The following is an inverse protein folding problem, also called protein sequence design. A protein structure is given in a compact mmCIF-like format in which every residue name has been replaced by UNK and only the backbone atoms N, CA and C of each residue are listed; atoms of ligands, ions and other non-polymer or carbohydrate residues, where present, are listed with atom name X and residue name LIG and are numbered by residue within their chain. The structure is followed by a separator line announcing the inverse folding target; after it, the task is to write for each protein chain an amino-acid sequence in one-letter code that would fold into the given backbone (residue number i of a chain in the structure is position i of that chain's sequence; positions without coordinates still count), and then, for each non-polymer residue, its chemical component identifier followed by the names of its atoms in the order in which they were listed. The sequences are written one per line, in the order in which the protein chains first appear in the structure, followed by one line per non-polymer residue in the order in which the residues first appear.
data_IF_214114886538
#
_entry.id   IF_214114886538
#
_cell.length_a   1.000
_cell.length_b   1.000
_cell.length_c   1.000
_cell.angle_alpha   90.00
_cell.angle_beta   90.00
_cell.angle_gamma   90.00
#
_symmetry.space_group_name_H-M   'P 1'
#
loop_
_entity.id
_entity.type
_entity.pdbx_description
1 polymer ?
#
# COMPACT_ATOMS: atom_id res chain seq x y z
N UNK A 1 13.49 -0.25 9.45
CA UNK A 1 12.73 -0.23 8.39
C UNK A 1 11.24 -0.35 8.41
N UNK A 2 9.97 0.05 8.16
CA UNK A 2 8.79 0.29 8.39
C UNK A 2 8.58 -0.55 7.19
N UNK A 3 7.54 -1.38 7.24
CA UNK A 3 6.27 -2.05 6.53
C UNK A 3 4.63 -1.06 6.11
N UNK A 4 5.15 -0.59 4.93
CA UNK A 4 3.51 -0.31 4.08
C UNK A 4 3.11 -0.78 3.18
N UNK A 5 1.82 -0.71 3.45
CA UNK A 5 0.61 -0.56 2.27
C UNK A 5 0.22 0.23 1.34
N UNK A 6 0.22 0.40 0.20
CA UNK A 6 -0.22 1.64 -0.87
C UNK A 6 -0.80 0.42 -1.79
N UNK A 7 -2.55 1.66 -1.68
CA UNK A 7 -3.61 0.91 -2.29
C UNK A 7 -3.60 2.39 -3.45
N UNK A 8 -3.94 1.95 -4.83
CA UNK A 8 -4.35 2.45 -6.16
C UNK A 8 -5.46 2.69 -5.41
N UNK A 9 -6.96 3.56 -6.50
CA UNK A 9 -7.63 4.23 -5.61
C UNK A 9 -7.77 5.19 -4.43
N UNK A 10 -8.96 5.71 -3.93
CA UNK A 10 -9.89 6.66 -3.58
C UNK A 10 -9.82 5.39 -1.68
N UNK A 11 -9.65 6.67 -1.08
CA UNK A 11 -10.14 6.57 0.67
C UNK A 11 -10.84 5.59 0.41
N UNK A 12 -10.97 3.81 1.39
CA UNK A 12 -12.63 3.21 1.79
C UNK A 12 -11.98 3.14 3.38
N UNK A 13 -13.04 3.62 4.28
CA UNK A 13 -12.96 3.11 5.72
C UNK A 13 -13.45 1.32 5.68
N UNK A 14 -14.44 1.07 4.17
CA UNK A 14 -14.54 -0.35 4.12
C UNK A 14 -13.32 -1.14 4.34
N UNK A 15 -12.56 -0.82 3.12
CA UNK A 15 -11.32 -1.67 3.00
C UNK A 15 -10.20 -1.53 4.27
N UNK A 16 -10.33 0.16 4.88
CA UNK A 16 -9.69 -0.21 6.13
C UNK A 16 -10.57 -1.09 7.30
N UNK A 17 -11.43 -1.34 7.51
CA UNK A 17 -11.68 -2.22 8.31
C UNK A 17 -11.28 -3.71 8.00
N UNK A 18 -11.39 -4.08 6.63
CA UNK A 18 -11.13 -5.41 6.33
C UNK A 18 -9.57 -5.68 6.57
N UNK A 19 -8.95 -4.79 6.45
CA UNK A 19 -7.26 -4.64 6.44
C UNK A 19 -7.02 -5.04 7.78
N UNK A 20 -7.85 -4.30 9.06
CA UNK A 20 -7.32 -3.94 10.24
C UNK A 20 -8.00 -5.73 11.37
N UNK A 21 -8.99 -6.03 10.21
CA UNK A 21 -9.61 -7.57 10.55
C UNK A 21 -8.71 -8.85 10.47
N UNK A 22 -7.96 -8.53 9.40
CA UNK A 22 -6.59 -9.32 8.80
C UNK A 22 -5.72 -10.05 9.91
N UNK A 23 -5.71 -11.77 10.05
CA UNK A 23 -5.15 -12.08 11.23
C UNK A 23 -3.58 -12.40 11.10
N UNK A 24 -2.57 -11.19 11.52
CA UNK A 24 -1.17 -11.39 11.24
C UNK A 24 -0.34 -12.41 12.36
N UNK A 25 0.20 -13.18 12.02
CA UNK A 25 0.78 -14.22 12.67
C UNK A 25 2.27 -13.31 13.68
N UNK A 26 2.24 -12.39 13.00
CA UNK A 26 3.52 -11.43 13.26
C UNK A 26 3.35 -10.13 13.45
N UNK A 27 3.55 -9.12 14.41
CA UNK A 27 3.20 -8.02 14.12
C UNK A 27 3.92 -7.48 13.35
N UNK A 28 5.22 -8.04 12.41
CA UNK A 28 6.59 -7.44 11.40
C UNK A 28 5.71 -7.02 10.33
N UNK A 29 4.38 -8.19 10.27
CA UNK A 29 3.69 -8.58 8.71
C UNK A 29 2.29 -7.35 8.73
N UNK A 30 1.98 -6.95 9.70
CA UNK A 30 1.35 -5.32 9.96
C UNK A 30 1.80 -4.37 9.19
N UNK A 31 0.87 -3.69 8.49
CA UNK A 31 1.33 -2.83 7.78
C UNK A 31 1.72 -1.55 8.99
N UNK A 32 2.60 -1.29 8.94
CA UNK A 32 2.74 0.12 9.99
C UNK A 32 1.94 1.71 9.33
N UNK A 33 1.78 1.57 8.36
CA UNK A 33 0.76 2.79 7.59
C UNK A 33 0.49 2.00 6.22
N UNK A 34 -0.88 2.73 5.80
CA UNK A 34 -1.72 2.79 4.91
C UNK A 34 -1.69 3.87 4.24
N UNK A 35 -1.28 3.65 2.81
CA UNK A 35 -1.39 4.81 1.99
C UNK A 35 -2.16 4.67 0.79
N UNK A 36 -3.05 5.46 0.49
CA UNK A 36 -4.26 5.33 -0.49
C UNK A 36 -3.10 6.66 -1.91
N UNK A 37 -3.23 5.79 -2.84
CA UNK A 37 -2.64 6.77 -4.29
C UNK A 37 -3.42 7.22 -5.30
N UNK A 38 -3.62 7.73 -6.43
CA UNK A 38 -4.93 8.20 -7.06
C UNK A 38 -4.44 6.60 -7.99
N UNK A 39 -3.03 6.88 -8.48
CA UNK A 39 -2.70 6.01 -9.41
C UNK A 39 -0.88 5.63 -9.08
N UNK A 40 -0.68 3.65 -8.73
CA UNK A 40 0.80 3.56 -8.76
C UNK A 40 1.41 3.75 -10.21
N UNK A 41 2.47 4.40 -10.31
CA UNK A 41 3.43 4.30 -11.62
C UNK A 41 4.19 3.07 -12.20
N UNK A 42 4.09 3.38 -13.06
CA UNK A 42 4.10 1.69 -13.63
C UNK A 42 5.36 2.20 -15.19
N UNK A 43 6.26 1.25 -15.36
CA UNK A 43 7.25 1.18 -16.52
C UNK A 43 6.30 0.85 -17.74
N UNK A 44 6.70 0.65 -19.19
CA UNK A 44 5.77 0.61 -19.83
C UNK A 44 5.03 -0.83 -20.27
N UNK A 45 6.34 -1.74 -19.29
CA UNK A 45 5.41 -3.08 -19.58
C UNK A 45 4.70 -3.14 -18.46
N UNK A 46 3.77 -2.04 -18.04
CA UNK A 46 2.44 -2.70 -17.10
C UNK A 46 3.77 -3.07 -15.66
N UNK A 47 5.10 -2.98 -15.07
CA UNK A 47 4.99 -3.60 -14.15
C UNK A 47 5.24 -2.06 -12.96
N UNK A 48 4.84 -2.11 -12.05
CA UNK A 48 5.20 -1.44 -10.82
C UNK A 48 6.36 -0.58 -10.79
N UNK A 49 6.89 0.95 -11.35
CA UNK A 49 7.66 1.47 -10.66
C UNK A 49 8.16 1.84 -9.50
N UNK A 50 9.12 0.91 -8.98
CA UNK A 50 9.17 1.08 -7.38
C UNK A 50 10.22 2.34 -6.84
N UNK A 51 11.08 3.23 -8.18
CA UNK A 51 11.96 4.10 -8.12
C UNK A 51 11.06 5.57 -8.02
N UNK A 52 10.15 5.31 -8.65
CA UNK A 52 9.69 6.64 -9.09
C UNK A 52 8.14 6.28 -8.11
N UNK A 53 7.85 5.38 -7.29
CA UNK A 53 7.05 5.44 -6.30
C UNK A 53 7.57 5.68 -5.20
N UNK A 54 8.98 5.60 -4.71
CA UNK A 54 9.65 6.23 -3.77
C UNK A 54 9.75 7.37 -3.96
N UNK A 55 9.69 8.66 -5.23
CA UNK A 55 9.92 9.86 -5.13
C UNK A 55 8.20 10.13 -4.69
N UNK A 56 7.35 10.05 -4.91
CA UNK A 56 6.19 10.30 -4.10
C UNK A 56 5.72 10.02 -2.90
N UNK A 57 6.40 9.46 -2.34
CA UNK A 57 5.79 8.93 -0.97
C UNK A 57 6.89 9.27 -0.14
#
# INVERSE_FOLDING_TARGET
QKLILIIEGEKSTNLLEKISSIPFEKNFQKPKEIIFIEKIPRTPNGKVNRMELKTIL
#
